data_IF_918467563446
#
_entry.id   IF_918467563446
#
_cell.length_a   1.000
_cell.length_b   1.000
_cell.length_c   1.000
_cell.angle_alpha   90.00
_cell.angle_beta   90.00
_cell.angle_gamma   90.00
#
_symmetry.space_group_name_H-M   'P 1'
#
loop_
_entity.id
_entity.type
_entity.pdbx_description
1 polymer ?
#
# COMPACT_ATOMS: atom_id res chain seq x y z
N UNK A 1 -20.63 -30.07 7.55
CA UNK A 1 -21.42 -28.72 6.54
C UNK A 1 -20.53 -27.48 7.48
N UNK A 2 -20.62 -26.93 8.52
CA UNK A 2 -19.66 -25.56 9.31
C UNK A 2 -18.18 -24.98 8.18
N UNK A 3 -17.30 -26.30 7.69
CA UNK A 3 -16.30 -25.40 6.83
C UNK A 3 -16.86 -24.78 5.87
N UNK A 4 -17.66 -25.03 4.57
CA UNK A 4 -17.96 -25.02 3.19
C UNK A 4 -18.89 -23.43 3.33
N UNK A 5 -19.36 -22.89 4.37
CA UNK A 5 -20.15 -21.69 4.48
C UNK A 5 -18.92 -20.17 4.98
N UNK A 6 -17.56 -21.15 5.86
CA UNK A 6 -17.06 -20.10 6.48
C UNK A 6 -15.80 -20.12 5.39
N UNK A 7 -15.22 -20.80 4.25
CA UNK A 7 -14.62 -20.59 2.86
C UNK A 7 -15.39 -19.23 1.62
N UNK A 8 -16.58 -19.49 1.86
CA UNK A 8 -17.26 -18.64 0.83
C UNK A 8 -16.97 -17.80 1.48
N UNK A 9 -17.39 -17.39 2.62
CA UNK A 9 -17.63 -15.94 3.30
C UNK A 9 -15.63 -15.14 3.29
N UNK A 10 -14.76 -15.90 4.08
CA UNK A 10 -13.56 -15.34 3.59
C UNK A 10 -13.32 -15.28 2.07
N UNK A 11 -13.27 -15.38 1.52
CA UNK A 11 -13.09 -15.36 -0.33
C UNK A 11 -14.24 -14.30 -0.89
N UNK A 12 -15.27 -13.99 -0.34
CA UNK A 12 -16.03 -12.49 -0.34
C UNK A 12 -15.78 -11.51 0.07
N UNK A 13 -15.41 -11.79 1.38
CA UNK A 13 -14.43 -10.32 2.38
C UNK A 13 -13.05 -10.25 1.39
N UNK A 14 -12.22 -11.26 1.08
CA UNK A 14 -11.02 -11.09 0.47
C UNK A 14 -11.61 -9.86 -0.95
N UNK A 15 -12.07 -10.64 -1.63
CA UNK A 15 -13.03 -10.10 -2.78
C UNK A 15 -13.38 -8.42 -2.73
N UNK A 16 -13.95 -7.94 -1.76
CA UNK A 16 -14.70 -6.80 -1.64
C UNK A 16 -13.62 -5.80 -0.97
N UNK A 17 -12.68 -6.47 -0.03
CA UNK A 17 -11.66 -5.71 0.14
C UNK A 17 -10.49 -5.06 -1.08
N UNK A 18 -10.30 -6.65 -2.26
CA UNK A 18 -9.34 -5.64 -3.42
C UNK A 18 -10.17 -4.87 -3.97
N UNK A 19 -12.14 -4.95 -4.56
CA UNK A 19 -12.11 -4.07 -5.16
C UNK A 19 -12.06 -3.13 -4.42
N UNK A 20 -12.79 -2.57 -3.30
CA UNK A 20 -12.63 -1.11 -2.11
C UNK A 20 -11.22 -0.58 -2.33
N UNK A 21 -9.92 -1.48 -2.56
CA UNK A 21 -8.63 -1.06 -2.08
C UNK A 21 -8.86 -0.39 -4.08
N UNK A 22 -8.78 -1.08 -4.94
CA UNK A 22 -8.63 -0.41 -6.46
C UNK A 22 -9.53 0.55 -6.62
N UNK A 23 -10.69 0.65 -5.98
CA UNK A 23 -11.55 2.37 -6.64
C UNK A 23 -10.99 3.11 -5.36
N UNK A 24 -10.29 2.91 -4.46
CA UNK A 24 -9.97 4.22 -3.41
C UNK A 24 -8.45 4.46 -4.04
N UNK A 25 -7.97 3.70 -4.67
CA UNK A 25 -6.48 3.80 -5.42
C UNK A 25 -6.44 4.58 -6.51
N UNK A 26 -7.27 4.08 -7.46
CA UNK A 26 -7.78 4.99 -8.79
C UNK A 26 -8.19 6.66 -8.03
N UNK A 27 -9.45 6.64 -7.61
CA UNK A 27 -9.81 7.67 -7.10
C UNK A 27 -8.45 8.89 -6.50
N UNK A 28 -7.89 7.84 -5.75
CA UNK A 28 -6.97 8.43 -4.93
C UNK A 28 -5.81 9.01 -6.15
N UNK A 29 -5.22 8.38 -7.20
CA UNK A 29 -4.65 8.62 -8.47
C UNK A 29 -5.51 9.59 -8.74
N UNK A 30 -6.59 9.97 -9.46
CA UNK A 30 -7.30 10.64 -10.43
C UNK A 30 -7.37 12.03 -9.44
N UNK A 31 -7.26 11.96 -8.49
CA UNK A 31 -7.40 13.23 -7.82
C UNK A 31 -6.22 14.05 -7.29
N UNK A 32 -5.22 12.86 -7.00
CA UNK A 32 -3.34 13.81 -6.97
C UNK A 32 -3.46 14.30 -8.43
N UNK A 33 -3.50 13.67 -9.78
CA UNK A 33 -3.18 14.07 -11.13
C UNK A 33 -3.94 15.61 -11.44
N UNK A 34 -5.33 15.41 -10.80
CA UNK A 34 -6.18 16.92 -11.15
C UNK A 34 -5.48 17.78 -10.22
N UNK A 35 -4.95 17.63 -8.75
CA UNK A 35 -4.33 18.31 -7.94
C UNK A 35 -2.87 19.49 -8.72
N UNK A 36 -2.05 17.98 -9.49
CA UNK A 36 -1.07 18.60 -10.24
C UNK A 36 -1.67 19.07 -11.72
N UNK A 37 -2.26 18.92 -11.91
CA UNK A 37 -2.81 20.29 -12.88
C UNK A 37 -3.16 21.27 -12.56
N UNK A 38 -3.00 21.65 -11.67
CA UNK A 38 -4.10 22.58 -11.15
C UNK A 38 -5.17 22.87 -10.76
N UNK A 39 -5.97 21.99 -11.49
CA UNK A 39 -7.55 21.59 -11.10
C UNK A 39 -7.80 21.69 -9.46
N UNK A 40 -8.36 22.77 -8.79
CA UNK A 40 -8.45 22.61 -7.67
C UNK A 40 -10.16 22.74 -7.28
N UNK A 41 -10.76 21.76 -6.69
CA UNK A 41 -11.37 21.48 -6.67
C UNK A 41 -12.05 21.68 -5.16
N UNK A 42 -11.16 22.70 -4.31
CA UNK A 42 -11.74 23.64 -3.10
C UNK A 42 -12.33 25.01 -3.74
N UNK A 43 -12.78 25.10 -5.37
CA UNK A 43 -13.88 26.04 -5.73
C UNK A 43 -15.16 25.55 -5.63
N UNK A 44 -15.21 24.36 -5.96
CA UNK A 44 -16.97 24.32 -5.73
C UNK A 44 -17.84 23.60 -4.20
N UNK A 45 -18.43 25.09 -4.16
CA UNK A 45 -19.09 25.00 -2.54
C UNK A 45 -19.92 23.33 -2.57
N UNK A 46 -20.38 22.53 -3.35
CA UNK A 46 -20.45 21.55 -2.71
C UNK A 46 -19.58 20.28 -2.50
N UNK A 47 -18.65 20.21 -2.99
CA UNK A 47 -17.29 19.52 -2.58
C UNK A 47 -16.65 19.66 -1.63
N UNK A 48 -16.22 21.12 -0.80
CA UNK A 48 -16.25 21.30 0.20
C UNK A 48 -15.95 20.96 1.52
N UNK A 49 -17.69 20.97 2.11
CA UNK A 49 -18.09 19.81 3.31
C UNK A 49 -17.82 18.33 3.11
N UNK A 50 -17.64 17.72 1.85
CA UNK A 50 -17.52 16.49 1.43
C UNK A 50 -16.33 16.09 1.64
N UNK A 51 -14.93 16.70 0.92
CA UNK A 51 -14.16 16.63 0.82
C UNK A 51 -12.99 16.08 2.01
N UNK A 52 -13.60 16.45 3.79
CA UNK A 52 -12.56 15.98 4.69
C UNK A 52 -13.07 14.81 5.04
N UNK A 53 -14.46 14.15 4.86
CA UNK A 53 -15.56 13.38 5.13
C UNK A 53 -14.78 12.20 3.48
N UNK A 54 -14.46 12.56 2.75
CA UNK A 54 -13.95 11.39 1.43
C UNK A 54 -12.67 11.04 1.50
N UNK A 55 -11.83 12.42 2.12
CA UNK A 55 -10.08 11.37 2.42
C UNK A 55 -10.08 11.13 3.85
N UNK A 56 -10.89 11.11 4.36
CA UNK A 56 -10.61 10.10 5.65
C UNK A 56 -11.39 8.93 5.41
N UNK A 57 -12.21 8.22 4.54
CA UNK A 57 -12.99 7.13 4.28
C UNK A 57 -11.58 6.25 3.31
N UNK A 58 -11.27 7.28 2.38
CA UNK A 58 -10.36 7.13 1.29
C UNK A 58 -9.42 6.52 1.98
N UNK A 59 -8.30 7.23 3.01
CA UNK A 59 -7.38 6.93 3.80
C UNK A 59 -7.63 5.52 5.06
N UNK A 60 -8.59 5.53 5.58
CA UNK A 60 -9.10 4.15 6.10
C UNK A 60 -9.06 3.08 5.04
N UNK A 61 -10.10 3.22 3.78
CA UNK A 61 -9.92 1.82 3.24
C UNK A 61 -8.65 1.71 2.58
N UNK A 62 -8.07 2.58 1.97
CA UNK A 62 -6.39 2.22 1.78
C UNK A 62 -5.65 1.57 2.84
N UNK A 63 -5.58 2.13 4.26
CA UNK A 63 -5.06 1.14 4.91
C UNK A 63 -5.40 0.03 5.62
N UNK A 64 -6.81 -0.07 5.76
CA UNK A 64 -7.54 -1.01 5.94
C UNK A 64 -7.24 -2.33 4.95
N UNK A 65 -7.65 -2.37 3.93
CA UNK A 65 -7.58 -3.27 3.18
C UNK A 65 -6.03 -3.73 3.22
N UNK A 66 -4.94 -3.20 2.88
CA UNK A 66 -4.22 -4.23 2.82
C UNK A 66 -3.84 -5.74 4.41
N UNK A 67 -4.73 -4.66 5.79
CA UNK A 67 -4.09 -5.26 6.80
C UNK A 67 -5.06 -6.99 7.02
N UNK A 68 -6.10 -6.78 5.70
CA UNK A 68 -7.50 -7.50 5.90
C UNK A 68 -6.80 -8.40 4.65
N UNK A 69 -6.39 -8.39 3.27
CA UNK A 69 -5.63 -8.89 2.52
C UNK A 69 -4.47 -9.48 2.87
N UNK A 70 -3.37 -9.14 4.08
CA UNK A 70 -2.26 -9.82 4.45
C UNK A 70 -2.94 -11.12 5.80
N UNK A 71 -3.58 -10.62 6.34
CA UNK A 71 -4.37 -11.17 7.34
C UNK A 71 -5.44 -12.81 7.07
N UNK A 72 -6.09 -12.19 5.76
CA UNK A 72 -6.83 -13.50 5.17
C UNK A 72 -5.61 -14.16 4.74
N UNK A 73 -4.57 -13.85 4.04
CA UNK A 73 -3.51 -14.50 2.62
C UNK A 73 -2.81 -15.44 4.22
N UNK A 74 -2.46 -14.86 5.02
CA UNK A 74 -1.78 -15.75 6.46
C UNK A 74 -2.94 -16.93 6.89
N UNK A 75 -3.96 -16.62 6.93
CA UNK A 75 -5.06 -17.62 7.30
C UNK A 75 -4.99 -19.08 6.40
N UNK A 76 -4.95 -18.27 5.14
CA UNK A 76 -5.31 -19.75 3.92
C UNK A 76 -3.94 -20.27 3.39
N UNK A 77 -2.39 -20.47 4.23
CA UNK A 77 -1.43 -20.88 4.03
C UNK A 77 -1.45 -21.86 4.69
N UNK A 78 -1.36 -22.88 4.41
CA UNK A 78 -1.10 -24.17 5.19
C UNK A 78 0.29 -24.27 6.15
N UNK A 79 -0.16 -25.21 6.91
CA UNK A 79 0.80 -24.86 8.69
C UNK A 79 2.17 -25.07 8.09
N UNK A 80 2.80 -25.93 6.98
CA UNK A 80 4.33 -26.39 6.39
C UNK A 80 4.85 -24.91 6.28
N UNK A 81 3.95 -23.97 5.53
CA UNK A 81 4.66 -22.55 4.98
C UNK A 81 5.07 -21.69 5.94
N UNK A 82 5.79 -22.26 7.15
CA UNK A 82 6.27 -21.59 7.79
C UNK A 82 6.57 -19.71 7.35
N UNK A 83 7.75 -20.14 6.65
CA UNK A 83 8.46 -18.72 6.23
C UNK A 83 7.47 -17.30 5.40
N UNK A 84 6.18 -17.80 4.53
CA UNK A 84 5.15 -16.76 4.09
C UNK A 84 4.36 -16.83 5.45
N UNK A 85 4.13 -17.59 6.20
CA UNK A 85 3.14 -17.16 7.54
C UNK A 85 3.81 -15.75 8.34
N UNK A 86 5.25 -16.26 8.76
CA UNK A 86 5.68 -15.18 9.22
C UNK A 86 5.74 -14.07 8.42
N UNK A 87 6.75 -13.73 7.55
CA UNK A 87 6.23 -12.87 6.30
C UNK A 87 4.79 -11.93 6.34
N UNK A 88 3.77 -13.06 6.48
CA UNK A 88 2.70 -11.93 6.32
C UNK A 88 2.00 -11.80 7.71
N UNK A 89 2.47 -12.20 8.80
CA UNK A 89 1.96 -11.60 10.16
C UNK A 89 3.19 -10.34 10.12
N UNK A 90 4.49 -10.09 9.69
CA UNK A 90 5.14 -8.86 9.72
C UNK A 90 4.45 -8.04 8.76
N UNK A 91 3.51 -8.61 7.37
CA UNK A 91 3.16 -7.44 6.98
C UNK A 91 2.06 -6.77 7.65
N UNK A 92 0.76 -7.74 7.85
CA UNK A 92 0.20 -7.19 8.96
C UNK A 92 0.90 -6.13 10.27
N UNK A 93 1.34 -6.28 10.93
CA UNK A 93 1.93 -5.60 11.72
C UNK A 93 2.38 -4.19 11.83
N UNK A 94 3.24 -4.71 10.36
CA UNK A 94 3.64 -3.25 10.04
C UNK A 94 2.09 -2.03 9.63
N UNK A 95 1.27 -2.57 8.69
CA UNK A 95 0.27 -1.95 8.25
C UNK A 95 -0.39 -1.49 9.67
N UNK A 96 -0.41 -2.45 10.75
CA UNK A 96 -1.73 -1.93 12.01
C UNK A 96 -1.04 -0.97 12.63
N UNK A 97 0.79 -0.83 12.77
CA UNK A 97 1.76 -0.22 13.38
C UNK A 97 1.50 1.16 12.38
N UNK A 98 1.80 1.24 11.24
CA UNK A 98 1.77 2.16 10.39
C UNK A 98 0.38 3.00 10.27
N UNK A 99 -0.89 2.38 10.67
CA UNK A 99 -2.04 2.93 10.74
C UNK A 99 -2.10 3.93 12.08
N UNK A 100 -1.44 2.80 13.26
CA UNK A 100 -1.38 3.73 14.28
C UNK A 100 -0.78 4.93 14.78
N UNK A 101 0.25 4.93 14.23
CA UNK A 101 1.05 5.63 13.63
C UNK A 101 1.21 6.97 12.96
N UNK A 102 0.19 6.85 11.57
CA UNK A 102 -0.23 7.80 11.44
C UNK A 102 -1.46 8.75 11.59
N UNK A 103 -1.95 7.97 12.34
CA UNK A 103 -3.29 8.81 13.20
C UNK A 103 -2.71 10.18 14.10
N UNK A 104 -1.01 8.82 14.96
CA UNK A 104 -1.09 9.44 16.32
C UNK A 104 -0.14 10.80 15.05
N UNK A 105 0.47 10.78 14.47
CA UNK A 105 1.46 11.97 13.33
C UNK A 105 0.80 12.52 13.03
N UNK A 106 -0.39 12.51 12.32
CA UNK A 106 -1.44 13.73 12.01
C UNK A 106 -1.62 14.66 12.96
N UNK A 107 -2.15 14.00 14.49
CA UNK A 107 -2.09 14.86 15.43
C UNK A 107 -1.27 15.77 16.16
N UNK A 108 0.38 15.22 16.02
CA UNK A 108 1.32 15.68 16.41
C UNK A 108 2.03 17.16 15.18
N UNK A 109 1.73 16.54 14.06
CA UNK A 109 1.87 17.63 12.49
C UNK A 109 0.85 18.85 12.79
N UNK A 110 -0.15 19.23 13.03
CA UNK A 110 -0.89 19.84 13.88
C UNK A 110 -0.28 20.44 14.59
N UNK A 111 -0.47 20.51 15.54
CA UNK A 111 0.43 21.02 17.08
C UNK A 111 1.85 21.57 16.24
N UNK A 112 2.72 21.07 15.79
CA UNK A 112 3.98 21.17 15.26
C UNK A 112 3.97 22.48 14.45
N UNK A 113 3.11 22.25 13.34
CA UNK A 113 2.60 23.76 12.54
C UNK A 113 2.34 24.61 13.27
N UNK A 114 1.92 24.91 14.46
CA UNK A 114 1.43 26.31 15.05
C UNK A 114 2.68 27.02 15.87
N UNK A 115 3.56 25.71 16.01
CA UNK A 115 4.49 26.27 16.93
C UNK A 115 6.32 26.55 15.88
N UNK A 116 6.23 25.95 14.49
CA UNK A 116 7.31 25.99 13.89
C UNK A 116 8.51 25.16 14.25
N UNK A 117 8.41 24.84 15.17
CA UNK A 117 9.48 24.00 15.70
C UNK A 117 8.85 21.84 15.74
N UNK A 118 10.04 21.83 14.98
CA UNK A 118 10.19 19.89 14.85
C UNK A 118 10.65 19.52 16.07
N UNK A 119 9.52 18.63 17.28
CA UNK A 119 9.47 17.98 18.41
C UNK A 119 10.17 16.67 18.12
N UNK A 120 10.86 16.64 19.04
CA UNK A 120 12.11 15.51 19.09
C UNK A 120 11.18 14.00 18.86
N UNK A 121 9.73 14.09 19.53
CA UNK A 121 8.98 12.84 19.12
C UNK A 121 8.97 12.98 17.96
N UNK A 122 8.09 13.71 17.20
CA UNK A 122 8.13 13.72 15.49
C UNK A 122 9.19 12.59 14.94
N UNK A 123 10.19 13.49 15.47
CA UNK A 123 11.91 12.58 14.87
C UNK A 123 12.12 11.27 15.24
N UNK A 124 11.65 10.76 15.75
CA UNK A 124 11.43 9.06 16.57
C UNK A 124 10.49 8.62 15.82
N UNK A 125 9.55 9.43 15.94
CA UNK A 125 8.20 8.85 15.19
C UNK A 125 8.60 8.27 13.49
N UNK A 126 9.09 9.44 13.29
CA UNK A 126 9.58 9.35 11.56
C UNK A 126 10.79 8.31 11.78
N UNK A 127 10.94 8.53 12.27
CA UNK A 127 12.84 6.80 12.47
C UNK A 127 12.19 5.49 12.25
N UNK A 128 11.11 5.49 13.90
CA UNK A 128 10.27 4.89 13.62
C UNK A 128 9.26 4.11 12.59
N UNK A 129 8.93 4.92 11.70
CA UNK A 129 8.01 4.74 10.73
C UNK A 129 8.89 4.29 9.41
N UNK A 130 9.95 4.98 9.05
CA UNK A 130 10.91 4.60 8.36
C UNK A 130 11.99 3.39 8.32
N UNK A 131 11.73 2.93 9.90
CA UNK A 131 12.80 1.21 10.15
C UNK A 131 11.55 0.91 10.32
N UNK A 132 10.51 0.48 10.28
CA UNK A 132 9.24 0.12 9.80
C UNK A 132 8.95 -0.56 8.39
N UNK A 133 9.45 0.65 7.31
CA UNK A 133 9.05 1.06 6.15
C UNK A 133 10.15 -0.24 5.48
N UNK A 134 11.27 -0.45 5.90
CA UNK A 134 12.36 -0.94 5.26
C UNK A 134 11.74 -2.48 5.61
N UNK A 135 11.71 -2.61 6.85
CA UNK A 135 11.20 -4.17 7.26
C UNK A 135 9.89 -4.70 6.45
N UNK A 136 9.00 -3.88 6.31
CA UNK A 136 7.93 -4.48 5.43
C UNK A 136 8.40 -4.42 3.76
N UNK A 137 8.94 -4.23 3.41
CA UNK A 137 10.10 -4.07 1.95
C UNK A 137 10.79 -5.40 1.89
N UNK A 138 11.68 -5.26 3.38
CA UNK A 138 12.37 -6.82 3.14
C UNK A 138 11.55 -7.81 3.27
N UNK A 139 10.46 -7.91 4.39
CA UNK A 139 9.41 -8.73 3.93
C UNK A 139 8.60 -9.47 2.92
N UNK A 140 8.57 -8.21 2.48
CA UNK A 140 7.46 -8.45 1.18
C UNK A 140 8.28 -8.94 -0.44
N UNK A 141 9.67 -8.48 0.12
CA UNK A 141 10.65 -9.19 -1.16
C UNK A 141 11.02 -10.65 -1.18
N UNK A 142 11.10 -11.24 0.74
CA UNK A 142 11.26 -12.43 0.57
C UNK A 142 10.46 -13.25 0.87
N UNK A 143 9.15 -13.03 0.86
CA UNK A 143 7.72 -13.24 0.07
C UNK A 143 7.67 -13.50 -1.24
N UNK A 144 7.97 -12.48 -1.97
CA UNK A 144 7.95 -12.51 -3.48
C UNK A 144 8.92 -13.82 -3.94
N UNK A 145 10.36 -13.59 -3.38
CA UNK A 145 11.17 -14.74 -4.12
C UNK A 145 10.92 -16.05 -3.56
N UNK A 146 10.55 -16.42 -2.33
CA UNK A 146 9.70 -17.64 -1.86
C UNK A 146 9.03 -17.97 -2.63
N UNK A 147 7.84 -17.05 -2.90
CA UNK A 147 6.99 -17.39 -4.14
C UNK A 147 7.41 -17.93 -5.15
N UNK A 148 7.68 -17.32 -5.56
CA UNK A 148 8.54 -17.45 -7.08
C UNK A 148 9.28 -19.02 -7.22
N UNK A 149 10.36 -18.65 -6.54
CA UNK A 149 11.06 -19.74 -6.34
C UNK A 149 10.41 -21.48 -5.86
N UNK A 150 9.44 -21.76 -5.37
CA UNK A 150 8.89 -22.78 -4.38
C UNK A 150 7.93 -23.49 -4.74
N UNK A 151 6.50 -21.99 -5.52
CA UNK A 151 5.29 -22.48 -6.04
C UNK A 151 5.10 -22.31 -7.53
N UNK A 152 3.99 -22.54 -8.32
CA UNK A 152 4.10 -22.66 -9.12
C UNK A 152 2.37 -21.86 -9.67
N UNK A 153 2.31 -21.59 -10.34
CA UNK A 153 0.40 -20.96 -10.61
C UNK A 153 0.07 -19.83 -10.06
N UNK A 154 -1.16 -19.51 -9.54
CA UNK A 154 -0.91 -18.05 -9.03
C UNK A 154 -0.44 -17.51 -7.81
N UNK A 155 0.50 -18.49 -7.15
CA UNK A 155 1.22 -18.19 -5.49
C UNK A 155 2.51 -17.78 -6.45
N UNK A 156 3.23 -18.19 -7.49
CA UNK A 156 4.05 -17.59 -8.27
C UNK A 156 4.34 -16.43 -9.02
N UNK A 157 2.61 -15.85 -9.40
CA UNK A 157 2.24 -14.78 -9.85
C UNK A 157 2.36 -13.35 -9.65
N UNK A 158 1.66 -14.55 -7.93
CA UNK A 158 1.56 -13.04 -6.41
C UNK A 158 3.11 -12.96 -6.41
N UNK A 159 4.19 -13.78 -6.08
CA UNK A 159 5.37 -13.67 -5.71
C UNK A 159 6.21 -12.57 -6.87
N UNK A 160 6.08 -13.09 -8.03
CA UNK A 160 6.49 -12.00 -8.90
C UNK A 160 5.67 -10.15 -8.93
N UNK A 161 4.50 -9.90 -8.68
CA UNK A 161 3.92 -8.88 -8.33
C UNK A 161 4.59 -8.23 -7.18
N UNK A 162 4.42 -9.19 -6.07
CA UNK A 162 5.75 -8.47 -5.26
C UNK A 162 6.82 -8.11 -5.35
N UNK A 163 7.99 -8.86 -6.07
CA UNK A 163 8.83 -8.17 -6.05
C UNK A 163 8.89 -7.16 -7.20
N UNK A 164 8.22 -6.52 -8.08
CA UNK A 164 7.79 -5.88 -8.98
C UNK A 164 7.25 -4.66 -8.01
N UNK A 165 6.76 -4.77 -7.02
CA UNK A 165 6.26 -3.61 -6.10
C UNK A 165 7.63 -3.16 -5.50
N UNK A 166 8.35 -4.35 -4.75
CA UNK A 166 10.01 -3.93 -4.52
C UNK A 166 10.34 -3.03 -5.39
N UNK A 167 10.81 -3.54 -6.71
CA UNK A 167 11.37 -2.64 -8.06
C UNK A 167 10.86 -1.21 -8.37
N UNK A 168 9.48 -0.84 -8.30
CA UNK A 168 8.83 0.04 -8.71
C UNK A 168 9.21 0.95 -7.49
N UNK A 169 9.38 0.78 -6.18
CA UNK A 169 9.57 1.65 -4.86
C UNK A 169 10.69 1.58 -4.97
N UNK A 170 12.05 1.25 -5.48
CA UNK A 170 13.56 1.42 -5.62
C UNK A 170 13.22 2.43 -7.00
N UNK A 171 13.08 2.34 -7.85
CA UNK A 171 13.25 3.08 -8.67
C UNK A 171 12.57 4.70 -8.80
N UNK A 172 10.92 4.36 -8.05
CA UNK A 172 10.43 5.53 -8.12
C UNK A 172 10.32 6.49 -6.95
N UNK A 173 11.53 5.67 -5.78
CA UNK A 173 11.41 6.91 -4.49
C UNK A 173 13.08 6.91 -4.28
N UNK A 174 13.80 5.97 -4.66
CA UNK A 174 15.31 6.25 -4.72
C UNK A 174 16.16 6.79 -6.20
N UNK A 175 15.84 5.92 -7.44
CA UNK A 175 16.98 6.29 -8.24
C UNK A 175 16.09 7.19 -9.26
N UNK A 176 14.56 7.71 -9.72
CA UNK A 176 14.09 8.35 -10.22
C UNK A 176 14.27 10.23 -9.74
N UNK A 177 14.35 9.88 -8.62
CA UNK A 177 14.63 11.47 -8.02
C UNK A 177 16.01 11.92 -8.03
N UNK A 178 16.79 10.90 -8.04
CA UNK A 178 18.31 11.03 -8.01
C UNK A 178 18.62 11.64 -9.36
N UNK A 179 17.98 10.63 -10.68
CA UNK A 179 18.52 11.17 -12.05
C UNK A 179 17.77 12.28 -12.39
N UNK A 180 16.46 12.88 -11.79
CA UNK A 180 15.98 14.08 -12.20
C UNK A 180 16.80 15.24 -11.35
N UNK A 181 17.41 15.45 -10.35
CA UNK A 181 18.25 16.01 -9.56
C UNK A 181 19.39 16.75 -11.00
N UNK A 182 20.38 15.45 -11.10
CA UNK A 182 21.47 15.94 -11.94
C UNK A 182 20.69 16.57 -13.25
N UNK A 183 19.94 15.63 -14.27
CA UNK A 183 19.06 16.09 -15.17
C UNK A 183 18.67 17.24 -15.52
N UNK A 184 17.80 17.69 -15.03
CA UNK A 184 16.53 18.50 -15.10
C UNK A 184 17.54 19.94 -15.28
N UNK A 185 18.61 20.51 -14.56
CA UNK A 185 19.16 21.90 -14.56
C UNK A 185 18.11 22.74 -14.24
N UNK A 186 17.76 23.35 -15.39
CA UNK A 186 17.26 24.98 -14.83
C UNK A 186 15.39 24.65 -14.97
N UNK A 187 15.30 23.53 -15.12
CA UNK A 187 14.10 22.79 -15.59
C UNK A 187 13.30 21.98 -14.47
N UNK A 188 13.89 22.27 -13.10
CA UNK A 188 13.76 21.15 -12.28
C UNK A 188 12.29 21.46 -11.76
N UNK A 189 11.16 22.40 -11.88
CA UNK A 189 10.48 22.43 -11.46
C UNK A 189 9.32 21.33 -11.82
N UNK A 190 8.94 21.50 -13.61
CA UNK A 190 8.56 20.47 -14.72
C UNK A 190 8.61 19.09 -14.07
N UNK A 191 9.93 18.89 -14.27
CA UNK A 191 10.75 17.29 -13.95
C UNK A 191 10.29 16.91 -13.08
N UNK A 192 10.17 17.56 -11.76
CA UNK A 192 9.52 16.84 -10.59
C UNK A 192 8.48 16.46 -10.72
N UNK A 193 7.46 17.57 -11.42
CA UNK A 193 6.34 17.01 -11.63
C UNK A 193 5.61 16.01 -12.31
N UNK A 194 6.34 15.95 -13.12
CA UNK A 194 6.40 14.76 -13.89
C UNK A 194 6.61 13.01 -13.57
N UNK A 195 7.71 13.65 -12.70
CA UNK A 195 8.39 12.64 -11.73
C UNK A 195 7.76 12.24 -10.74
N UNK A 196 7.12 12.97 -9.83
CA UNK A 196 5.79 12.30 -9.12
C UNK A 196 4.60 11.88 -9.70
N UNK A 197 4.21 12.44 -10.57
CA UNK A 197 2.94 11.79 -11.49
C UNK A 197 3.41 9.93 -12.21
N UNK A 198 4.70 10.15 -12.80
CA UNK A 198 4.88 8.66 -13.42
C UNK A 198 5.53 7.80 -11.98
N UNK A 199 6.02 8.25 -10.58
CA UNK A 199 6.00 7.60 -9.51
C UNK A 199 4.45 7.12 -8.87
N UNK A 200 3.84 8.02 -8.58
CA UNK A 200 2.05 7.50 -8.19
C UNK A 200 1.59 6.47 -9.29
N UNK A 201 1.78 6.67 -10.77
CA UNK A 201 1.11 6.04 -11.72
C UNK A 201 1.41 4.38 -11.56
N UNK A 202 2.69 4.29 -11.35
CA UNK A 202 3.94 3.16 -11.19
C UNK A 202 3.52 2.60 -10.16
N UNK A 203 3.57 3.51 -9.16
CA UNK A 203 3.48 2.70 -7.68
C UNK A 203 1.64 2.10 -6.71
N UNK A 204 0.90 2.90 -7.47
CA UNK A 204 -0.21 2.69 -7.78
C UNK A 204 -0.81 1.31 -8.66
N UNK A 205 -0.32 1.50 -9.63
CA UNK A 205 -0.39 0.28 -11.14
C UNK A 205 0.12 -1.12 -10.04
N UNK A 206 1.30 -1.19 -9.38
CA UNK A 206 1.62 -2.22 -9.14
C UNK A 206 1.43 -2.57 -7.25
N UNK A 207 0.84 -1.73 -6.82
CA UNK A 207 -0.04 -2.31 -5.81
C UNK A 207 -1.29 -2.69 -5.88
N UNK A 208 -2.04 -2.39 -6.83
CA UNK A 208 -3.47 -2.65 -7.33
C UNK A 208 -3.01 -4.05 -8.02
N UNK A 209 -2.00 -4.22 -9.08
CA UNK A 209 -2.04 -5.27 -9.35
C UNK A 209 -1.41 -6.85 -8.58
N UNK A 210 -0.52 -6.45 -7.50
CA UNK A 210 -0.20 -6.98 -6.66
C UNK A 210 -1.37 -7.83 -5.46
N UNK A 211 -2.48 -6.65 -5.26
CA UNK A 211 -3.24 -6.95 -4.27
C UNK A 211 -4.25 -7.87 -5.40
N UNK A 212 -4.44 -7.65 -6.04
CA UNK A 212 -5.69 -8.65 -7.01
C UNK A 212 -4.82 -10.28 -7.34
N UNK A 213 -2.96 -10.13 -7.15
CA UNK A 213 -2.93 -11.38 -7.59
C UNK A 213 -2.88 -12.09 -6.47
N UNK A 214 -2.79 -11.67 -4.74
CA UNK A 214 -3.11 -11.82 -3.55
C UNK A 214 -4.25 -12.46 -3.66
N UNK A 215 -5.25 -11.94 -4.08
CA UNK A 215 -7.01 -11.98 -4.14
C UNK A 215 -7.14 -13.10 -5.02
N UNK A 216 -6.42 -13.48 -5.95
CA UNK A 216 -6.36 -15.10 -6.94
C UNK A 216 -5.86 -15.86 -6.30
N UNK A 217 -4.56 -15.49 -5.58
CA UNK A 217 -4.08 -16.55 -4.66
C UNK A 217 -4.38 -17.04 -3.68
N UNK A 218 -5.26 -16.24 -3.04
CA UNK A 218 -6.17 -16.60 -1.65
C UNK A 218 -6.92 -17.57 -2.00
N UNK A 219 -8.07 -17.08 -3.20
CA UNK A 219 -9.50 -18.04 -4.02
C UNK A 219 -8.66 -19.24 -4.21
N UNK A 220 -7.51 -19.31 -4.79
CA UNK A 220 -7.28 -21.01 -5.43
C UNK A 220 -6.35 -21.91 -4.25
N UNK A 221 -5.85 -21.24 -3.41
CA UNK A 221 -5.54 -21.70 -1.67
C UNK A 221 -6.37 -22.45 -0.77
N UNK A 222 -7.52 -21.61 -0.81
CA UNK A 222 -9.05 -22.05 -0.20
C UNK A 222 -9.51 -22.88 -0.81
N UNK A 223 -9.50 -23.36 -2.03
CA UNK A 223 -10.04 -24.22 -2.56
C UNK A 223 -9.07 -25.79 -2.68
N UNK A 224 -7.81 -25.81 -1.94
CA UNK A 224 -7.47 -27.00 -1.86
C UNK A 224 -7.21 -27.44 -0.25
N UNK A 225 -7.80 -27.01 0.55
CA UNK A 225 -8.11 -27.81 1.42
C UNK A 225 -9.22 -28.31 1.44
N UNK A 226 -9.81 -28.87 0.60
CA UNK A 226 -11.18 -29.58 0.48
C UNK A 226 -10.89 -30.61 0.07
#
# INVERSE_FOLDING_TARGET
MERKSYSIDINRIAQYAMYAYCIFALFSLAFSVCRQAGLSFRTSPILIPISPILVTIKQLVLQLTPIALWGIFRFTLPAGVKLLRRCSELMVLYYVLSFILGQCFKFNFVTMMQNGQITPTATILTWIQSSMGLISVIASLVAGCHLCSKHRGNMRKLGIALVLVFIAWLLCSNLLPVAVFYLAGNTQQAAFTCMNLISMITTTSTYIYAYYRMYRAIKTTGCIGQ
#
